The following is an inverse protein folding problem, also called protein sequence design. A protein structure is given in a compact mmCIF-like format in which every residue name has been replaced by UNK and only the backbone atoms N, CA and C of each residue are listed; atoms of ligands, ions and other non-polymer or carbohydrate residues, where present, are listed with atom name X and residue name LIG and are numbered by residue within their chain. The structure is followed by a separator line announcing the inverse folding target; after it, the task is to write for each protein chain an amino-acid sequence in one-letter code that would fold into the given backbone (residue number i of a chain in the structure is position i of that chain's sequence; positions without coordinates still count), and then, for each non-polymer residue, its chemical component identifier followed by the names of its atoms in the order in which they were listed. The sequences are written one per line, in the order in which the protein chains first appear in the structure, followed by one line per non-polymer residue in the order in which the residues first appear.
data_IF_416137858119
#
_entry.id   IF_416137858119
#
_cell.length_a   1.000
_cell.length_b   1.000
_cell.length_c   1.000
_cell.angle_alpha   90.00
_cell.angle_beta   90.00
_cell.angle_gamma   90.00
#
_symmetry.space_group_name_H-M   'P 1'
#
loop_
_entity.id
_entity.type
_entity.pdbx_description
1 polymer ?
#
# COMPACT_ATOMS: atom_id res chain seq x y z
N UNK A 1 -23.44 7.37 -46.96
CA UNK A 1 -22.77 5.85 -46.02
C UNK A 1 -22.18 6.48 -44.73
N UNK A 2 -22.63 6.86 -43.70
CA UNK A 2 -21.90 7.74 -42.44
C UNK A 2 -22.39 7.38 -41.34
N UNK A 3 -23.35 5.92 -41.30
CA UNK A 3 -23.79 5.50 -40.38
C UNK A 3 -23.41 4.53 -39.40
N UNK A 4 -22.63 3.69 -39.74
CA UNK A 4 -21.77 2.19 -38.57
C UNK A 4 -20.36 3.07 -37.68
N UNK A 5 -20.24 4.18 -37.79
CA UNK A 5 -18.58 4.41 -37.44
C UNK A 5 -19.56 4.87 -36.16
N UNK A 6 -20.45 5.58 -35.97
CA UNK A 6 -21.16 6.51 -34.73
C UNK A 6 -21.77 5.43 -33.66
N UNK A 7 -21.87 4.42 -34.79
CA UNK A 7 -22.88 3.43 -33.25
C UNK A 7 -21.42 2.80 -32.73
N UNK A 8 -20.46 2.23 -33.47
CA UNK A 8 -19.15 1.84 -32.96
C UNK A 8 -18.89 2.61 -31.69
N UNK A 9 -18.63 4.05 -31.96
CA UNK A 9 -17.99 4.63 -30.67
C UNK A 9 -19.18 5.04 -29.51
N UNK A 10 -20.33 5.07 -30.23
CA UNK A 10 -21.73 4.73 -28.73
C UNK A 10 -21.12 3.06 -28.28
N UNK A 11 -20.83 2.29 -28.55
CA UNK A 11 -20.68 0.89 -28.11
C UNK A 11 -19.17 0.76 -27.11
N UNK A 12 -18.05 1.57 -27.62
CA UNK A 12 -16.68 1.45 -27.13
C UNK A 12 -17.22 2.34 -25.29
N UNK A 13 -18.30 3.14 -25.62
CA UNK A 13 -18.55 4.17 -24.40
C UNK A 13 -19.41 3.26 -23.29
N UNK A 14 -19.87 2.42 -23.46
CA UNK A 14 -20.79 1.44 -22.50
C UNK A 14 -19.82 -0.09 -22.10
N UNK A 15 -18.73 0.18 -22.86
CA UNK A 15 -17.79 -0.79 -21.86
C UNK A 15 -16.88 -0.52 -20.77
N UNK A 16 -17.04 0.50 -20.17
CA UNK A 16 -16.35 1.31 -18.97
C UNK A 16 -17.03 1.34 -17.88
N UNK A 17 -18.36 1.20 -18.16
CA UNK A 17 -18.41 1.01 -16.81
C UNK A 17 -18.19 -0.32 -15.67
N UNK A 18 -16.75 -0.37 -15.22
CA UNK A 18 -16.19 -1.07 -14.22
C UNK A 18 -17.14 -0.37 -13.19
N UNK A 19 -18.09 -1.34 -13.12
CA UNK A 19 -19.07 -1.21 -11.40
C UNK A 19 -17.83 -1.52 -10.26
N UNK A 20 -17.68 -0.76 -9.70
CA UNK A 20 -16.42 -0.84 -8.81
C UNK A 20 -17.80 -1.61 -7.59
N UNK A 21 -16.65 -3.30 -7.37
CA UNK A 21 -17.36 -3.50 -6.62
C UNK A 21 -16.40 -3.07 -4.70
N UNK A 22 -17.05 -2.47 -4.30
CA UNK A 22 -16.73 -2.25 -3.21
C UNK A 22 -15.87 -3.20 -2.74
N UNK A 23 -15.07 -3.34 -2.12
CA UNK A 23 -14.22 -4.44 -1.17
C UNK A 23 -15.38 -4.15 0.05
N UNK A 24 -15.74 -5.43 0.57
CA UNK A 24 -16.46 -5.23 1.81
C UNK A 24 -15.55 -5.90 2.61
N UNK A 25 -14.49 -5.11 3.76
CA UNK A 25 -14.06 -5.99 5.06
C UNK A 25 -14.71 -7.43 5.27
N UNK A 26 -13.18 -8.38 5.07
CA UNK A 26 -13.43 -9.54 5.65
C UNK A 26 -13.45 -9.77 6.70
N UNK A 27 -13.22 -8.76 7.50
CA UNK A 27 -13.06 -8.89 8.86
C UNK A 27 -13.61 -8.11 10.14
N UNK A 28 -13.38 -7.85 11.15
CA UNK A 28 -13.86 -6.96 11.87
C UNK A 28 -12.61 -5.76 12.38
N UNK A 29 -11.44 -6.16 11.39
CA UNK A 29 -10.28 -5.35 12.14
C UNK A 29 -9.68 -3.94 11.52
N UNK A 30 -9.75 -3.27 12.53
CA UNK A 30 -9.81 -2.44 12.65
C UNK A 30 -8.86 -1.14 11.71
N UNK A 31 -7.40 -2.05 11.25
CA UNK A 31 -6.45 -1.82 10.63
C UNK A 31 -7.08 -2.39 9.26
N UNK A 32 -8.04 -3.18 8.82
CA UNK A 32 -8.35 -3.20 7.57
C UNK A 32 -9.23 -2.29 7.20
N UNK A 33 -10.09 -2.00 8.06
CA UNK A 33 -11.06 -0.47 7.75
C UNK A 33 -10.19 0.36 7.33
N UNK A 34 -9.18 0.70 8.04
CA UNK A 34 -8.07 2.24 7.97
C UNK A 34 -7.61 1.67 6.93
N UNK A 35 -6.86 0.42 6.47
CA UNK A 35 -6.25 0.41 4.78
C UNK A 35 -6.91 0.66 4.00
N UNK A 36 -8.61 0.52 3.74
CA UNK A 36 -10.24 1.10 3.06
C UNK A 36 -9.85 2.60 2.82
N UNK A 37 -10.03 3.02 3.90
CA UNK A 37 -10.33 4.59 4.02
C UNK A 37 -8.87 5.20 3.77
N UNK A 38 -7.85 4.56 3.67
CA UNK A 38 -6.44 5.45 3.51
C UNK A 38 -6.41 5.00 2.15
N UNK A 39 -6.82 4.02 0.97
CA UNK A 39 -6.67 3.55 -0.01
C UNK A 39 -7.96 4.57 -1.39
N UNK A 40 -9.20 4.81 -0.78
CA UNK A 40 -9.79 5.57 -0.80
C UNK A 40 -9.61 6.74 -1.09
N UNK A 41 -9.35 7.61 0.29
CA UNK A 41 -8.41 8.87 -0.09
C UNK A 41 -7.16 9.26 -0.85
N UNK A 42 -6.76 8.36 -0.81
CA UNK A 42 -5.85 8.52 -1.88
C UNK A 42 -6.13 8.15 -3.10
N UNK A 43 -6.91 7.37 -3.60
CA UNK A 43 -7.43 7.30 -5.31
C UNK A 43 -8.17 8.42 -5.57
N UNK A 44 -8.63 9.16 -4.60
CA UNK A 44 -9.45 10.36 -5.13
C UNK A 44 -9.06 11.86 -4.56
N UNK A 45 -8.09 11.76 -4.03
CA UNK A 45 -7.57 13.18 -3.48
C UNK A 45 -6.23 13.06 -2.99
N UNK A 46 -5.07 12.22 -3.47
CA UNK A 46 -3.59 12.17 -3.32
C UNK A 46 -3.23 12.05 -4.99
N UNK A 47 -1.96 13.43 -5.33
CA UNK A 47 -1.64 13.02 -6.79
C UNK A 47 -1.22 11.99 -6.84
N UNK A 48 -0.17 11.44 -6.11
CA UNK A 48 0.86 10.25 -6.14
C UNK A 48 0.16 9.39 -6.68
N UNK A 49 -1.38 9.00 -7.02
CA UNK A 49 -2.06 7.72 -7.42
C UNK A 49 -2.18 7.90 -8.84
N UNK A 50 -1.63 9.50 -9.74
CA UNK A 50 -1.59 9.22 -10.99
C UNK A 50 -0.11 8.14 -11.39
N UNK A 51 1.01 8.69 -10.59
CA UNK A 51 1.96 8.27 -11.14
C UNK A 51 2.16 6.87 -11.15
N UNK A 52 1.68 6.16 -10.42
CA UNK A 52 1.97 4.49 -10.40
C UNK A 52 0.75 3.90 -10.83
N UNK A 53 1.02 2.41 -11.15
CA UNK A 53 -0.07 1.44 -11.09
C UNK A 53 -0.21 0.29 -10.27
N UNK A 54 0.46 0.34 -9.77
CA UNK A 54 0.98 -0.90 -8.48
C UNK A 54 1.51 -0.09 -7.10
N UNK A 55 0.81 -0.24 -6.26
CA UNK A 55 0.82 0.37 -4.65
C UNK A 55 1.21 -0.55 -3.70
N UNK A 56 2.14 -0.33 -2.65
CA UNK A 56 2.47 -1.18 -1.62
C UNK A 56 1.34 -0.45 -0.07
N UNK A 57 0.94 -1.17 0.47
CA UNK A 57 0.56 -0.80 1.52
C UNK A 57 0.67 -1.30 3.06
N UNK A 58 1.19 -0.48 3.84
CA UNK A 58 2.06 -1.12 5.10
C UNK A 58 1.39 -0.50 6.54
N UNK A 59 1.03 -1.08 7.40
CA UNK A 59 0.35 -0.74 8.45
C UNK A 59 1.47 -0.61 9.86
N UNK A 60 1.84 0.43 10.50
CA UNK A 60 2.24 0.59 11.83
C UNK A 60 1.28 0.84 12.78
N UNK A 61 0.87 -0.54 13.02
CA UNK A 61 -0.59 -0.01 13.97
C UNK A 61 -0.04 0.80 15.35
N UNK A 62 1.01 0.77 15.90
CA UNK A 62 1.28 1.79 16.82
C UNK A 62 2.33 2.72 16.01
N UNK A 63 1.92 3.85 16.24
CA UNK A 63 2.91 5.20 15.39
C UNK A 63 4.16 5.42 16.72
N UNK A 64 5.18 5.42 15.77
CA UNK A 64 6.79 5.93 16.88
C UNK A 64 7.73 6.78 16.00
N UNK A 65 8.11 7.66 17.12
CA UNK A 65 8.98 8.78 17.01
C UNK A 65 10.22 8.27 16.98
N UNK A 66 11.29 8.26 15.93
CA UNK A 66 12.62 8.03 16.47
C UNK A 66 13.85 8.78 16.23
N UNK A 67 14.77 9.02 17.37
CA UNK A 67 15.88 10.05 17.40
C UNK A 67 17.62 9.99 17.15
N UNK A 68 17.97 9.91 16.31
CA UNK A 68 19.14 9.40 16.38
C UNK A 68 20.00 10.26 17.48
N UNK A 69 20.41 9.36 18.38
CA UNK A 69 21.24 9.76 20.02
C UNK A 69 22.93 8.90 19.77
N UNK A 70 23.81 9.77 20.12
CA UNK A 70 25.25 9.48 20.84
C UNK A 70 24.86 9.32 21.82
N UNK A 71 25.60 7.56 21.76
CA UNK A 71 26.02 6.37 23.02
C UNK A 71 27.63 6.07 23.19
N UNK A 72 28.19 6.88 24.32
CA UNK A 72 29.66 5.71 24.38
C UNK A 72 30.20 5.89 22.91
N UNK A 73 29.92 7.44 21.97
CA UNK A 73 30.63 7.09 20.75
C UNK A 73 29.93 6.71 19.86
N UNK A 74 28.72 5.75 19.50
CA UNK A 74 28.09 4.85 18.62
C UNK A 74 26.81 5.82 18.64
N UNK A 75 26.57 5.95 17.23
CA UNK A 75 25.06 6.76 17.28
C UNK A 75 24.20 5.56 16.89
N UNK A 76 23.08 5.52 17.90
CA UNK A 76 21.83 4.69 17.71
C UNK A 76 20.83 5.28 17.70
N UNK A 77 19.81 5.20 16.85
CA UNK A 77 18.58 5.12 16.72
C UNK A 77 17.31 4.83 18.08
N UNK A 78 16.99 6.17 18.73
CA UNK A 78 16.33 5.42 19.98
C UNK A 78 14.78 6.25 19.74
N UNK A 79 13.77 5.27 20.19
CA UNK A 79 12.67 5.41 19.99
C UNK A 79 12.27 6.57 21.39
N UNK A 80 12.01 8.09 20.98
CA UNK A 80 12.19 9.02 21.46
C UNK A 80 10.52 9.13 22.48
N UNK A 81 9.18 8.80 21.11
CA UNK A 81 7.97 9.05 21.47
C UNK A 81 7.05 7.27 21.36
N UNK A 82 6.16 6.80 22.10
CA UNK A 82 5.05 6.04 21.36
C UNK A 82 4.15 6.85 21.10
N UNK A 83 3.16 6.75 20.12
CA UNK A 83 1.76 7.35 19.76
C UNK A 83 0.38 6.21 20.23
N UNK A 84 0.41 5.44 21.06
CA UNK A 84 -0.53 4.27 21.34
C UNK A 84 -2.36 4.82 20.77
N UNK A 85 -2.18 5.81 20.69
CA UNK A 85 -3.70 6.36 20.26
C UNK A 85 -4.14 6.96 18.33
N UNK A 86 -2.82 6.29 17.98
CA UNK A 86 -2.98 6.30 16.70
C UNK A 86 -2.22 5.46 15.70
N UNK A 87 -2.81 4.64 14.69
CA UNK A 87 -2.35 3.88 13.77
C UNK A 87 -2.25 4.52 12.68
N UNK A 88 -1.09 4.32 11.94
CA UNK A 88 -0.70 4.42 10.65
C UNK A 88 -0.74 3.90 9.25
N UNK A 89 -1.09 3.98 8.45
CA UNK A 89 -1.29 3.09 7.03
C UNK A 89 -0.28 3.76 6.32
N UNK A 90 0.87 3.33 5.84
CA UNK A 90 1.59 3.62 4.44
C UNK A 90 1.12 3.39 2.80
N UNK A 91 1.02 4.06 2.46
CA UNK A 91 0.62 4.05 0.70
C UNK A 91 1.92 4.57 -0.51
N UNK A 92 2.67 3.72 -0.84
CA UNK A 92 3.83 4.02 -1.84
C UNK A 92 4.03 3.21 -3.41
N UNK A 93 3.97 4.16 -4.10
CA UNK A 93 3.88 3.29 -5.95
C UNK A 93 5.08 2.15 -5.40
N UNK A 94 5.01 1.03 -6.08
CA UNK A 94 6.10 0.00 -6.34
C UNK A 94 6.58 0.47 -7.86
N UNK A 95 7.76 0.17 -7.73
CA UNK A 95 8.63 0.42 -8.39
C UNK A 95 9.33 -0.69 -9.13
N UNK A 96 9.84 -1.53 -8.50
CA UNK A 96 10.57 -2.66 -8.56
C UNK A 96 9.54 -4.24 -8.57
N UNK A 97 9.59 -4.72 -9.44
CA UNK A 97 8.70 -6.36 -9.56
C UNK A 97 9.43 -7.13 -8.13
N UNK A 98 8.47 -7.82 -7.19
CA UNK A 98 8.72 -8.62 -6.04
C UNK A 98 9.22 -9.81 -6.72
N UNK A 99 10.09 -10.10 -5.90
CA UNK A 99 11.25 -10.99 -6.25
C UNK A 99 10.09 -12.85 -6.24
N UNK A 100 9.84 -13.30 -7.04
CA UNK A 100 9.03 -14.88 -7.06
C UNK A 100 10.42 -15.93 -6.86
N UNK A 101 10.19 -16.01 -5.81
CA UNK A 101 10.90 -17.25 -5.68
C UNK A 101 10.18 -18.83 -5.77
N UNK A 102 10.85 -19.87 -5.59
CA UNK A 102 10.59 -21.12 -5.67
C UNK A 102 9.41 -21.79 -4.68
N UNK A 103 9.56 -20.99 -3.11
CA UNK A 103 8.90 -21.57 -1.65
C UNK A 103 7.64 -20.39 -1.53
N UNK A 104 7.61 -19.52 -2.77
CA UNK A 104 6.39 -18.42 -2.60
C UNK A 104 4.95 -19.79 -3.44
N UNK A 105 4.85 -20.91 -2.92
CA UNK A 105 3.81 -21.71 -3.47
C UNK A 105 2.17 -21.17 -2.70
N UNK A 106 1.46 -21.36 -3.48
CA UNK A 106 -0.20 -21.07 -2.93
C UNK A 106 0.10 -22.24 -1.84
N UNK A 107 -0.92 -21.09 -0.38
CA UNK A 107 -1.04 -21.94 0.77
C UNK A 107 0.08 -21.31 1.72
N UNK A 108 1.76 -20.70 1.06
CA UNK A 108 2.73 -20.06 2.00
C UNK A 108 2.03 -18.88 2.59
N UNK A 109 3.19 -18.31 3.46
CA UNK A 109 2.79 -16.86 4.16
C UNK A 109 3.96 -16.22 4.15
N UNK A 110 3.98 -14.65 4.18
CA UNK A 110 5.10 -13.80 4.01
C UNK A 110 5.89 -14.01 2.80
N UNK A 111 6.00 -15.18 2.02
CA UNK A 111 6.82 -15.29 0.55
C UNK A 111 6.26 -13.59 -0.27
N UNK A 112 4.93 -13.61 -0.54
CA UNK A 112 4.42 -12.73 -1.35
C UNK A 112 3.17 -12.22 -1.07
N UNK A 113 2.70 -10.84 -1.00
CA UNK A 113 1.65 -10.36 -0.25
C UNK A 113 0.25 -11.10 -0.73
N UNK A 114 -0.41 -11.26 0.30
CA UNK A 114 -1.51 -11.76 0.42
C UNK A 114 -2.81 -11.42 0.37
N UNK A 115 -2.86 -9.94 0.37
CA UNK A 115 -4.66 -9.53 -0.02
C UNK A 115 -4.08 -8.10 -0.75
N UNK A 116 -5.23 -7.61 -1.11
CA UNK A 116 -5.12 -6.84 -2.67
C UNK A 116 -6.34 -6.11 -2.74
N UNK A 117 -6.38 -5.19 -3.18
CA UNK A 117 -7.69 -4.07 -4.01
C UNK A 117 -7.17 -4.03 -4.96
N UNK A 118 -8.26 -3.75 -6.15
CA UNK A 118 -8.00 -3.00 -7.80
C UNK A 118 -8.97 -1.82 -7.21
N UNK A 119 -8.48 -0.58 -7.33
CA UNK A 119 -9.08 0.32 -7.40
C UNK A 119 -8.92 1.67 -8.85
N UNK A 120 -9.80 1.90 -9.10
CA UNK A 120 -9.90 2.47 -10.77
C UNK A 120 -8.72 1.76 -11.80
N UNK A 121 -8.62 0.49 -11.69
CA UNK A 121 -7.57 -1.00 -12.70
C UNK A 121 -6.46 -0.24 -12.17
N UNK A 122 -6.05 0.02 -10.72
CA UNK A 122 -4.51 0.00 -10.07
C UNK A 122 -4.93 -0.95 -8.64
N UNK A 123 -3.58 -1.47 -8.80
CA UNK A 123 -3.25 -2.29 -7.59
C UNK A 123 -2.82 -2.06 -6.50
N UNK A 124 -3.79 -2.20 -5.62
CA UNK A 124 -3.06 -2.18 -3.94
C UNK A 124 -2.86 -3.47 -3.48
N UNK A 125 -1.63 -3.97 -2.87
CA UNK A 125 -1.34 -4.70 -2.64
C UNK A 125 -1.10 -4.70 -0.93
N UNK A 126 -1.31 -5.51 0.04
CA UNK A 126 -0.17 -5.46 1.62
C UNK A 126 -0.27 -7.22 2.01
N UNK A 127 1.08 -7.39 2.77
CA UNK A 127 1.44 -8.59 3.67
C UNK A 127 0.54 -8.98 4.71
N UNK A 128 -0.72 -10.07 5.03
CA UNK A 128 -1.13 -10.16 5.92
C UNK A 128 -0.90 -11.62 6.38
N UNK A 129 0.08 -11.30 7.26
CA UNK A 129 0.66 -12.65 8.18
C UNK A 129 0.07 -13.92 8.72
N UNK A 130 -1.47 -13.68 8.78
CA UNK A 130 -2.11 -14.32 9.09
C UNK A 130 -3.13 -15.46 7.59
N UNK A 131 -2.99 -14.16 6.83
CA UNK A 131 -3.62 -14.80 5.36
C UNK A 131 -2.64 -15.43 4.52
N UNK A 132 -2.43 -16.60 4.11
CA UNK A 132 -1.68 -17.16 3.08
C UNK A 132 -2.16 -16.84 1.80
N UNK A 133 -0.95 -17.04 0.69
CA UNK A 133 -1.29 -16.83 -0.52
C UNK A 133 -2.11 -17.43 -1.36
N UNK A 134 -2.79 -16.88 -1.73
CA UNK A 134 -4.06 -17.75 -2.70
C UNK A 134 -3.63 -17.90 -4.07
N UNK A 135 -4.37 -18.63 -4.93
CA UNK A 135 -4.36 -18.45 -6.63
C UNK A 135 -5.03 -17.66 -7.20
N UNK A 136 -5.96 -16.97 -6.47
CA UNK A 136 -6.76 -15.67 -6.97
C UNK A 136 -5.06 -14.80 -6.54
N UNK A 137 -4.58 -14.12 -5.66
CA UNK A 137 -3.41 -13.06 -5.27
C UNK A 137 -2.43 -13.31 -6.36
N UNK A 138 -1.98 -14.65 -6.54
CA UNK A 138 -0.70 -15.26 -7.14
C UNK A 138 -1.43 -14.68 -8.53
N UNK A 139 -2.79 -14.57 -9.26
CA UNK A 139 -3.13 -14.52 -10.98
C UNK A 139 -2.67 -13.35 -11.00
N UNK A 140 -3.59 -12.15 -9.86
CA UNK A 140 -3.57 -10.62 -9.93
C UNK A 140 -2.10 -10.49 -10.05
N UNK A 141 -1.42 -10.92 -9.32
CA UNK A 141 0.22 -10.31 -8.85
C UNK A 141 0.91 -10.65 -10.37
N UNK A 142 0.71 -11.22 -10.85
CA UNK A 142 1.05 -12.15 -12.53
C UNK A 142 0.29 -11.02 -13.69
N UNK A 143 -1.00 -10.58 -13.40
CA UNK A 143 -1.63 -10.06 -14.38
C UNK A 143 -1.25 -8.25 -14.49
N UNK A 144 -0.99 -8.11 -13.46
CA UNK A 144 0.13 -7.11 -12.93
C UNK A 144 1.02 -6.54 -13.75
N UNK A 145 1.72 -7.77 -13.90
CA UNK A 145 3.20 -8.13 -14.35
C UNK A 145 4.21 -7.17 -13.08
N UNK A 146 3.52 -7.60 -11.62
CA UNK A 146 4.14 -7.02 -10.10
C UNK A 146 5.17 -8.05 -9.86
N UNK A 147 5.60 -9.05 -10.69
CA UNK A 147 6.90 -10.33 -10.20
C UNK A 147 7.62 -10.80 -11.40
N UNK A 148 9.30 -10.89 -10.37
CA UNK A 148 10.15 -11.16 -11.37
C UNK A 148 10.58 -12.73 -10.93
N UNK A 149 10.52 -13.17 -12.10
CA UNK A 149 11.45 -14.67 -11.36
C UNK A 149 12.67 -14.55 -10.79
N UNK A 150 13.02 -15.23 -9.75
CA UNK A 150 14.52 -15.55 -9.30
C UNK A 150 15.15 -16.46 -9.38
N UNK A 151 15.99 -16.35 -10.44
CA UNK A 151 16.87 -17.73 -9.91
C UNK A 151 18.14 -17.82 -9.18
N UNK A 152 18.13 -18.82 -8.49
CA UNK A 152 19.10 -18.88 -7.87
C UNK A 152 20.45 -18.84 -8.27
N UNK A 153 20.74 -17.84 -8.95
CA UNK A 153 21.92 -18.30 -10.04
C UNK A 153 22.57 -16.91 -9.81
N UNK A 154 22.47 -16.51 -7.89
CA UNK A 154 22.71 -15.49 -7.60
C UNK A 154 22.38 -14.03 -8.63
N UNK A 155 21.40 -13.99 -9.31
CA UNK A 155 21.39 -12.36 -9.32
C UNK A 155 20.75 -11.79 -9.12
N UNK A 156 20.81 -11.29 -8.09
CA UNK A 156 19.65 -10.47 -7.35
C UNK A 156 19.04 -9.34 -8.84
N UNK A 157 17.29 -9.37 -8.65
CA UNK A 157 16.46 -7.95 -9.57
C UNK A 157 17.46 -7.22 -9.23
N UNK A 158 17.52 -5.91 -10.16
CA UNK A 158 18.42 -4.80 -9.95
C UNK A 158 16.93 -3.61 -8.89
N UNK A 159 17.76 -3.33 -8.04
CA UNK A 159 16.65 -2.66 -6.71
C UNK A 159 17.25 -0.82 -7.18
N UNK A 160 15.77 -0.09 -7.13
CA UNK A 160 16.27 1.20 -7.58
C UNK A 160 16.28 1.96 -5.91
N UNK A 161 16.39 2.88 -5.48
CA UNK A 161 16.89 3.67 -4.20
C UNK A 161 16.40 4.74 -5.21
N UNK A 162 15.50 5.56 -5.27
CA UNK A 162 15.05 6.82 -4.79
C UNK A 162 14.81 7.85 -3.47
N UNK A 163 15.64 8.25 -3.26
CA UNK A 163 15.67 9.23 -1.58
C UNK A 163 14.40 9.85 -1.85
N UNK A 164 14.04 10.53 -3.18
CA UNK A 164 13.15 11.62 -3.62
C UNK A 164 12.03 11.13 -4.16
N UNK A 165 11.49 9.48 -3.42
CA UNK A 165 10.56 8.71 -3.64
C UNK A 165 9.18 9.22 -2.46
N UNK A 166 8.12 9.42 -2.57
CA UNK A 166 7.62 9.85 -1.81
C UNK A 166 6.52 8.75 -1.40
N UNK A 167 6.11 8.57 -0.17
CA UNK A 167 5.12 8.15 -0.04
C UNK A 167 3.66 8.56 0.92
N UNK A 168 2.48 8.26 0.69
CA UNK A 168 1.25 9.00 1.60
C UNK A 168 1.47 8.26 3.01
N UNK A 169 1.67 8.72 3.95
CA UNK A 169 1.23 8.01 5.18
C UNK A 169 0.05 8.89 6.03
N UNK A 170 -0.68 7.97 6.06
CA UNK A 170 -2.09 8.17 6.86
C UNK A 170 -2.34 8.08 8.49
N UNK A 171 -2.49 9.00 9.35
CA UNK A 171 -2.47 8.99 10.75
C UNK A 171 -4.08 8.72 11.09
N UNK A 172 -4.43 7.63 11.92
CA UNK A 172 -6.13 7.55 11.99
C UNK A 172 -5.71 7.43 13.76
N UNK A 173 -6.72 8.37 13.88
CA UNK A 173 -7.24 7.75 15.62
C UNK A 173 -8.23 7.01 15.64
N UNK A 174 -7.48 5.87 16.88
CA UNK A 174 -8.05 4.40 16.80
C UNK A 174 -9.43 4.36 17.52
N UNK A 175 -10.18 5.43 17.75
CA UNK A 175 -11.48 5.15 18.15
C UNK A 175 -12.24 6.02 17.09
N UNK A 176 -11.47 6.56 16.17
CA UNK A 176 -12.39 7.23 14.91
C UNK A 176 -11.95 7.04 13.47
N UNK A 177 -11.93 6.48 12.84
CA UNK A 177 -11.38 6.33 11.91
C UNK A 177 -11.53 7.61 10.49
N UNK A 178 -12.64 8.45 10.87
CA UNK A 178 -13.15 9.22 10.25
C UNK A 178 -12.38 10.58 10.72
N UNK A 179 -11.53 10.64 11.59
CA UNK A 179 -10.34 11.38 12.14
C UNK A 179 -9.15 10.84 11.47
N UNK A 180 -8.19 11.38 10.34
CA UNK A 180 -7.01 11.26 10.13
C UNK A 180 -6.63 12.26 9.21
N UNK A 181 -5.03 12.30 9.51
CA UNK A 181 -4.57 13.32 8.52
C UNK A 181 -3.36 12.50 7.58
N UNK A 182 -3.25 12.92 6.97
CA UNK A 182 -2.47 12.87 5.29
C UNK A 182 -0.95 13.27 5.53
N UNK A 183 -0.17 12.80 5.67
CA UNK A 183 1.12 13.40 5.11
C UNK A 183 1.78 12.57 3.87
N UNK A 184 2.42 13.28 2.82
CA UNK A 184 2.96 13.25 2.00
C UNK A 184 4.61 13.72 2.37
N UNK A 185 5.66 12.33 2.21
CA UNK A 185 6.81 12.90 2.20
C UNK A 185 7.95 11.59 1.69
N UNK A 186 8.97 11.96 1.31
CA UNK A 186 9.85 10.82 1.26
C UNK A 186 10.59 10.46 2.70
N UNK A 187 10.42 11.10 3.77
CA UNK A 187 11.07 10.28 5.01
C UNK A 187 10.07 9.08 5.46
N UNK A 188 10.82 7.95 5.63
CA UNK A 188 10.44 6.79 6.10
C UNK A 188 9.26 6.61 7.81
N UNK A 189 8.61 6.61 7.77
CA UNK A 189 7.55 6.60 9.17
C UNK A 189 8.46 6.36 9.99
N UNK A 190 8.35 6.68 11.52
CA UNK A 190 9.13 6.89 12.65
C UNK A 190 10.69 7.81 12.81
N UNK A 191 10.56 8.22 11.47
CA UNK A 191 11.78 9.12 11.45
C UNK A 191 11.68 10.92 11.41
N UNK A 192 10.16 11.02 11.45
CA UNK A 192 9.46 12.32 11.48
C UNK A 192 8.57 11.90 12.56
N UNK A 193 8.19 13.18 13.24
CA UNK A 193 6.84 12.84 14.32
C UNK A 193 5.68 13.33 13.55
N UNK A 194 4.79 12.49 14.04
CA UNK A 194 3.75 12.13 13.28
C UNK A 194 2.69 13.67 13.73
N UNK A 195 2.06 13.87 12.91
CA UNK A 195 1.20 15.42 12.90
C UNK A 195 0.35 15.17 14.19
N UNK A 196 0.26 16.18 14.68
CA UNK A 196 -0.84 16.45 16.04
C UNK A 196 -2.21 16.44 15.74
N UNK A 197 -2.75 15.18 15.97
CA UNK A 197 -4.42 14.70 15.99
C UNK A 197 -4.88 14.86 17.39
N UNK A 198 -6.39 15.40 17.31
CA UNK A 198 -7.12 15.56 18.57
C UNK A 198 -8.08 14.51 18.08
N UNK A 199 -7.57 13.38 18.79
CA UNK A 199 -8.69 11.55 18.81
C UNK A 199 -9.75 11.60 19.50
N UNK A 200 -9.31 12.85 20.39
CA UNK A 200 -10.39 12.94 21.61
C UNK A 200 -10.43 11.64 22.55
N UNK A 201 -10.81 11.08 23.68
CA UNK A 201 -10.70 9.81 24.59
C UNK A 201 -12.00 9.23 23.78
#
# INVERSE_FOLDING_TARGET
MRRPIILLLLWLLLVNCYSQKKYIPQSTNFAEFAIYEAITDFADNCRLFKQDSIFYVYVEDTSRYVTLQRDQGTLKWVCDSVYTNLLMVGISGERDKMGYYSDAVIGSKGKLPSRYVIVKGKLFYWYDNDYPLTEEMLFVLKGYDALTDMIYDGMLPEYSIDDAQKGAHYYFCRNNLSKYKRVVTNIATGYYRPPKLNCGN
#
